data_IF_863227360532
#
_entry.id   IF_863227360532
#
_cell.length_a   1.000
_cell.length_b   1.000
_cell.length_c   1.000
_cell.angle_alpha   90.00
_cell.angle_beta   90.00
_cell.angle_gamma   90.00
#
_symmetry.space_group_name_H-M   'P 1'
#
loop_
_entity.id
_entity.type
_entity.pdbx_description
1 polymer ?
#
# COMPACT_ATOMS: atom_id res chain seq x y z
N UNK A 1 20.27 -2.16 -1.97
CA UNK A 1 19.49 -3.63 -1.10
C UNK A 1 18.18 -3.61 -0.81
N UNK A 2 17.80 -5.33 -1.03
CA UNK A 2 16.74 -5.88 -0.94
C UNK A 2 16.24 -5.68 0.01
N UNK A 3 15.60 -5.19 1.03
CA UNK A 3 14.72 -6.14 2.42
C UNK A 3 13.75 -6.37 1.94
N UNK A 4 14.13 -7.61 2.73
CA UNK A 4 12.71 -8.71 2.57
C UNK A 4 11.91 -7.93 3.73
N UNK A 5 10.57 -7.96 2.89
CA UNK A 5 9.26 -8.03 3.78
C UNK A 5 9.38 -8.80 5.36
N UNK A 6 8.89 -7.94 6.86
CA UNK A 6 8.70 -8.90 7.53
C UNK A 6 7.48 -8.45 8.29
N UNK A 7 6.78 -9.00 9.11
CA UNK A 7 5.65 -8.10 10.04
C UNK A 7 6.26 -7.74 11.34
N UNK A 8 5.76 -6.96 11.47
CA UNK A 8 6.02 -5.92 12.61
C UNK A 8 4.62 -5.47 13.38
N UNK A 9 4.88 -5.27 15.02
CA UNK A 9 3.51 -4.60 15.65
C UNK A 9 3.78 -3.59 15.38
N UNK A 10 2.50 -2.83 15.11
CA UNK A 10 2.38 -1.60 14.50
C UNK A 10 2.71 -0.10 15.65
N UNK A 11 2.75 -0.68 17.00
CA UNK A 11 3.26 -0.01 17.72
C UNK A 11 4.72 0.71 18.10
N UNK A 12 5.39 -0.16 17.09
CA UNK A 12 6.96 0.48 16.73
C UNK A 12 7.26 1.19 15.25
N UNK A 13 8.36 1.20 15.03
CA UNK A 13 9.00 1.77 13.96
C UNK A 13 8.75 1.19 13.10
N UNK A 14 7.53 1.47 11.57
CA UNK A 14 7.86 0.94 10.34
C UNK A 14 7.39 1.71 9.13
N UNK A 15 7.45 1.07 8.17
CA UNK A 15 7.06 1.50 6.81
C UNK A 15 5.74 2.19 6.97
N UNK A 16 4.79 1.70 6.91
CA UNK A 16 3.36 1.95 6.40
C UNK A 16 2.64 0.93 6.90
N UNK A 17 1.55 1.31 7.13
CA UNK A 17 0.23 0.28 7.75
C UNK A 17 -0.66 -0.49 6.83
N UNK A 18 -0.91 -1.17 6.73
CA UNK A 18 -2.25 -1.36 6.02
C UNK A 18 -3.31 -1.12 6.14
N UNK A 19 -4.05 -0.34 5.24
CA UNK A 19 -5.30 0.07 5.67
C UNK A 19 -6.76 -0.23 4.83
N UNK A 20 -6.69 -1.42 3.83
CA UNK A 20 -7.41 -1.67 3.19
C UNK A 20 -6.63 -3.63 2.02
N UNK A 21 -7.14 -4.73 1.97
CA UNK A 21 -7.07 -5.26 0.96
C UNK A 21 -8.30 -5.59 0.34
N UNK A 22 -8.28 -5.50 -1.11
CA UNK A 22 -8.34 -5.32 -2.71
C UNK A 22 -8.13 -6.39 -3.09
N UNK A 23 -9.36 -6.71 -4.37
CA UNK A 23 -8.91 -7.57 -5.35
C UNK A 23 -8.93 -6.86 -6.88
N UNK A 24 -8.17 -7.12 -7.53
CA UNK A 24 -7.87 -6.51 -8.98
C UNK A 24 -8.67 -6.97 -10.05
N UNK A 25 -9.51 -6.59 -10.98
CA UNK A 25 -10.47 -7.07 -11.89
C UNK A 25 -9.97 -8.00 -13.10
N UNK A 26 -10.47 -8.74 -13.61
CA UNK A 26 -10.19 -9.64 -14.44
C UNK A 26 -9.85 -9.20 -16.05
N UNK A 27 -8.96 -9.34 -16.70
CA UNK A 27 -8.26 -9.16 -18.39
C UNK A 27 -7.49 -8.05 -18.23
N UNK A 28 -6.53 -7.64 -16.78
CA UNK A 28 -5.78 -6.74 -16.85
C UNK A 28 -4.42 -7.31 -18.11
N UNK A 29 -3.58 -6.45 -18.67
CA UNK A 29 -2.62 -6.83 -19.48
C UNK A 29 -1.58 -6.17 -19.77
N UNK A 30 -0.31 -6.57 -18.94
CA UNK A 30 0.75 -5.74 -18.32
C UNK A 30 1.46 -5.25 -16.83
N UNK A 31 2.37 -4.90 -16.60
CA UNK A 31 2.18 -4.31 -14.98
C UNK A 31 2.07 -3.06 -15.26
N UNK A 32 2.04 -2.54 -15.68
CA UNK A 32 1.35 -1.02 -15.97
C UNK A 32 -0.06 -0.76 -15.62
N UNK A 33 -0.58 -1.67 -15.91
CA UNK A 33 -2.01 -1.52 -16.01
C UNK A 33 -2.17 -2.02 -14.54
N UNK A 34 -2.01 -3.10 -14.16
CA UNK A 34 -1.85 -3.76 -12.67
C UNK A 34 -2.24 -2.28 -11.99
N UNK A 35 -0.72 -2.01 -11.66
CA UNK A 35 -0.08 -0.88 -11.28
C UNK A 35 -1.45 0.32 -11.36
N UNK A 36 -1.60 0.52 -12.35
CA UNK A 36 -2.88 1.78 -12.17
C UNK A 36 -3.82 1.47 -11.84
N UNK A 37 -4.26 -0.25 -12.29
CA UNK A 37 -5.60 -0.44 -11.45
C UNK A 37 -5.99 -0.62 -9.78
N UNK A 38 -4.40 -0.96 -9.40
CA UNK A 38 -4.13 -0.85 -7.66
C UNK A 38 -4.40 0.36 -7.28
N UNK A 39 -3.10 1.77 -8.15
CA UNK A 39 -3.87 2.85 -7.47
C UNK A 39 -4.86 3.34 -7.48
N UNK A 40 -5.86 3.29 -8.60
CA UNK A 40 -7.23 3.54 -8.64
C UNK A 40 -7.68 2.76 -7.44
N UNK A 41 -7.71 1.77 -7.44
CA UNK A 41 -8.73 1.06 -6.47
C UNK A 41 -8.46 1.24 -4.53
N UNK A 42 -7.44 1.84 -4.23
CA UNK A 42 -7.02 1.94 -3.11
C UNK A 42 -7.21 3.64 -3.08
N UNK A 43 -7.88 4.56 -4.13
CA UNK A 43 -7.93 5.98 -3.45
C UNK A 43 -8.97 6.23 -2.52
N UNK A 44 -9.99 5.41 -2.50
CA UNK A 44 -11.38 5.46 -1.62
C UNK A 44 -11.18 5.19 -0.08
N UNK A 45 -10.01 4.04 -0.07
CA UNK A 45 -9.55 3.56 0.89
C UNK A 45 -8.36 4.50 1.81
N UNK A 46 -7.59 5.00 1.01
CA UNK A 46 -6.74 6.22 1.14
C UNK A 46 -7.41 7.70 1.64
N UNK A 47 -7.82 7.97 0.87
CA UNK A 47 -8.93 9.20 1.22
C UNK A 47 -9.55 9.07 2.69
N UNK A 48 -10.65 8.12 3.00
CA UNK A 48 -10.65 7.74 4.21
C UNK A 48 -9.65 7.79 5.31
N UNK A 49 -8.47 7.16 4.93
CA UNK A 49 -7.91 6.85 6.29
C UNK A 49 -6.45 8.24 6.38
N UNK A 50 -6.74 8.79 5.04
CA UNK A 50 -5.64 10.23 5.28
C UNK A 50 -6.85 10.70 6.25
N UNK A 51 -8.21 10.82 6.02
CA UNK A 51 -9.16 11.83 6.92
C UNK A 51 -9.23 11.64 8.34
N UNK A 52 -9.01 10.21 8.96
CA UNK A 52 -8.81 10.33 9.77
C UNK A 52 -7.52 10.65 10.57
N UNK A 53 -6.42 11.10 9.79
CA UNK A 53 -5.44 11.32 10.73
C UNK A 53 -5.32 13.02 10.65
N UNK A 54 -5.26 13.01 12.48
CA UNK A 54 -5.49 14.03 13.19
C UNK A 54 -4.26 15.23 12.89
N UNK A 55 -2.88 14.40 12.34
CA UNK A 55 -1.80 15.50 12.37
C UNK A 55 -1.56 16.29 11.32
N UNK A 56 -0.25 16.62 11.04
CA UNK A 56 0.24 17.85 10.31
C UNK A 56 0.85 17.15 9.52
N UNK A 57 1.34 15.57 9.30
CA UNK A 57 1.97 15.19 8.81
C UNK A 57 1.35 14.48 6.80
N UNK A 58 2.11 14.64 6.38
CA UNK A 58 1.86 14.13 4.93
C UNK A 58 2.24 12.34 4.59
N UNK A 59 0.81 12.25 4.33
CA UNK A 59 0.90 10.63 4.10
C UNK A 59 0.92 10.33 3.09
N UNK A 60 1.31 9.05 2.34
CA UNK A 60 1.72 8.36 1.15
C UNK A 60 0.97 7.22 0.74
N UNK A 61 -0.07 6.92 -0.12
CA UNK A 61 -0.26 5.59 -0.72
C UNK A 61 0.45 4.79 -1.16
N UNK A 62 0.73 3.25 -0.85
CA UNK A 62 1.40 2.83 -1.84
C UNK A 62 0.16 1.39 -2.04
N UNK A 63 0.21 1.05 -3.12
CA UNK A 63 -0.23 -0.64 -2.96
C UNK A 63 1.10 -1.50 -3.30
N UNK A 64 0.36 -2.81 -3.15
CA UNK A 64 1.45 -3.60 -2.50
C UNK A 64 0.52 -4.81 -3.19
N UNK A 65 1.04 -5.74 -4.59
CA UNK A 65 0.49 -6.68 -5.56
C UNK A 65 0.91 -7.32 -6.81
N UNK A 66 0.43 -7.75 -6.91
CA UNK A 66 1.02 -9.33 -7.66
C UNK A 66 2.15 -8.39 -8.94
N UNK A 67 2.65 -9.11 -9.84
CA UNK A 67 3.17 -8.45 -10.69
C UNK A 67 2.68 -9.30 -11.72
N UNK A 68 2.58 -9.34 -12.99
CA UNK A 68 1.98 -9.40 -14.25
C UNK A 68 2.24 -11.12 -14.06
N UNK A 69 3.33 -11.78 -14.04
CA UNK A 69 3.49 -13.22 -14.21
C UNK A 69 2.57 -14.02 -12.97
N UNK A 70 2.34 -12.97 -12.03
CA UNK A 70 1.79 -13.88 -10.67
C UNK A 70 0.11 -13.69 -10.78
N UNK A 71 -0.31 -12.43 -11.79
CA UNK A 71 -1.63 -12.18 -11.90
C UNK A 71 -2.14 -13.07 -13.02
N UNK A 72 -1.28 -13.38 -13.45
CA UNK A 72 -1.25 -14.92 -14.90
C UNK A 72 -1.89 -15.99 -14.29
N UNK A 73 -1.18 -16.37 -13.20
CA UNK A 73 -1.29 -16.88 -12.60
C UNK A 73 -2.52 -16.96 -11.44
N UNK A 74 -3.61 -16.38 -11.35
CA UNK A 74 -4.68 -15.78 -10.87
C UNK A 74 -4.43 -15.08 -9.19
N UNK A 75 -3.38 -14.92 -8.88
CA UNK A 75 -3.56 -13.73 -8.02
C UNK A 75 -3.47 -12.41 -8.06
N UNK A 76 -4.81 -12.12 -7.21
CA UNK A 76 -5.37 -10.52 -7.72
C UNK A 76 -5.65 -9.74 -6.45
N UNK A 77 -5.75 -10.44 -5.41
CA UNK A 77 -5.30 -9.59 -3.82
C UNK A 77 -4.12 -9.14 -4.49
N UNK A 78 -4.60 -7.94 -3.36
CA UNK A 78 -3.42 -6.47 -3.37
C UNK A 78 -4.06 -5.83 -2.34
N UNK A 79 -2.95 -5.26 -1.57
CA UNK A 79 -2.96 -4.47 -0.07
C UNK A 79 -2.93 -2.92 -0.41
N UNK A 80 -3.61 -1.87 0.16
CA UNK A 80 -3.55 -0.58 -0.08
C UNK A 80 -2.65 -0.22 1.38
N UNK A 81 -1.74 0.02 1.65
CA UNK A 81 -0.91 0.81 2.29
C UNK A 81 -0.78 2.37 2.64
N UNK A 82 -0.63 2.94 3.73
CA UNK A 82 -0.20 4.40 3.73
C UNK A 82 0.82 4.47 5.23
N UNK A 83 1.88 5.14 4.14
CA UNK A 83 3.32 5.83 4.88
C UNK A 83 3.24 7.09 5.48
N UNK A 84 4.51 7.46 5.81
CA UNK A 84 5.21 8.75 5.89
C UNK A 84 5.91 9.68 5.09
N UNK A 85 6.41 8.70 4.36
CA UNK A 85 7.37 9.20 3.43
C UNK A 85 7.36 8.55 1.95
N UNK A 86 7.54 8.83 0.66
CA UNK A 86 7.68 8.76 -0.71
C UNK A 86 8.92 8.38 -1.00
N UNK A 87 9.64 7.82 -0.10
CA UNK A 87 11.41 7.47 -0.19
C UNK A 87 11.95 6.53 -0.02
N UNK A 88 12.82 5.81 0.09
CA UNK A 88 13.95 4.79 1.18
C UNK A 88 14.54 5.55 1.85
N UNK A 89 14.54 5.20 3.50
CA UNK A 89 14.94 5.58 4.65
C UNK A 89 14.67 6.97 4.55
N UNK A 90 13.36 7.40 4.24
CA UNK A 90 12.76 8.88 5.13
C UNK A 90 11.96 8.45 6.24
N UNK A 91 11.21 9.19 6.95
CA UNK A 91 10.21 9.04 7.87
C UNK A 91 9.67 7.64 7.88
N UNK A 92 9.45 7.23 9.34
CA UNK A 92 8.67 6.08 9.52
C UNK A 92 7.20 6.21 10.42
N UNK A 93 6.08 5.42 10.37
CA UNK A 93 5.33 5.36 11.53
C UNK A 93 5.65 4.79 12.75
N UNK A 94 5.74 5.78 13.89
CA UNK A 94 5.91 5.21 15.03
C UNK A 94 4.93 4.49 16.03
N UNK A 95 3.65 4.48 15.89
CA UNK A 95 2.41 3.74 16.06
C UNK A 95 1.33 3.63 14.94
N UNK A 96 0.43 2.94 15.41
CA UNK A 96 -0.57 3.24 14.17
C UNK A 96 -1.24 4.10 13.94
N UNK A 97 -1.77 4.01 12.64
CA UNK A 97 -3.27 5.04 11.88
C UNK A 97 -4.14 5.26 12.79
N UNK A 98 -4.57 6.46 12.79
CA UNK A 98 -6.29 6.68 13.45
C UNK A 98 -6.82 6.07 12.13
#
# INVERSE_FOLDING_TARGET
MIVTSEERPCEREHDGEVIATLQLPEGLTGDLKINLAMLDGCKGAETAAKARQGDDRTYYGRPLGPTMANYQQGWRDYTCSLTVSNHQGGPRLTGHLH
#
